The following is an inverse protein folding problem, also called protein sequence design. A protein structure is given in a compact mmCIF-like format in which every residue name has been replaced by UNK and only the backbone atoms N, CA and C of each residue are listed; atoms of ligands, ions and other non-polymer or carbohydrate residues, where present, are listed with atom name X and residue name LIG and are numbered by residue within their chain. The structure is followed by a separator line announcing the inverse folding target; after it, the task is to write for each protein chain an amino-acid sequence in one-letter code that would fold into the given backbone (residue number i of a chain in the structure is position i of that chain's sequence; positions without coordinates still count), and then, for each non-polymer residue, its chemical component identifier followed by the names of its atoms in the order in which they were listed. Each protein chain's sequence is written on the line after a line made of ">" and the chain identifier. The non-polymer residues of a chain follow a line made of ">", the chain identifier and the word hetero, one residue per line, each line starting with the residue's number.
data_IF_443214063346
#
_entry.id   IF_443214063346
#
_cell.length_a   1.000
_cell.length_b   1.000
_cell.length_c   1.000
_cell.angle_alpha   90.00
_cell.angle_beta   90.00
_cell.angle_gamma   90.00
#
_symmetry.space_group_name_H-M   'P 1'
#
loop_
_entity.id
_entity.type
_entity.pdbx_description
1 polymer ?
#
# COMPACT_ATOMS: atom_id res chain seq x y z
N UNK A 1 3.77 29.31 7.45
CA UNK A 1 3.37 28.31 6.42
C UNK A 1 2.38 28.33 5.29
N UNK A 2 2.17 29.17 5.17
CA UNK A 2 1.76 29.79 3.95
C UNK A 2 0.68 29.04 3.27
N UNK A 3 -0.49 28.12 4.01
CA UNK A 3 -1.27 28.15 3.96
C UNK A 3 -2.93 28.82 4.18
N UNK A 4 -3.05 30.30 3.92
CA UNK A 4 -4.01 30.89 4.77
C UNK A 4 -4.73 31.19 3.35
N UNK A 5 -5.02 30.76 2.00
CA UNK A 5 -5.37 30.91 0.89
C UNK A 5 -6.15 30.00 0.76
N UNK A 6 -5.68 28.48 1.34
CA UNK A 6 -6.29 27.24 0.94
C UNK A 6 -7.02 26.79 2.00
N UNK A 7 -7.08 27.61 3.12
CA UNK A 7 -7.83 26.78 4.45
C UNK A 7 -8.86 26.25 4.32
N UNK A 8 -9.99 26.81 3.47
CA UNK A 8 -11.06 26.21 3.40
C UNK A 8 -11.17 25.37 1.86
N UNK A 9 -9.96 24.65 1.27
CA UNK A 9 -10.00 23.99 0.41
C UNK A 9 -9.74 22.66 0.64
N UNK A 10 -10.45 22.12 -0.16
CA UNK A 10 -10.69 20.51 -0.06
C UNK A 10 -9.01 19.90 -0.38
N UNK A 11 -8.56 19.20 0.52
CA UNK A 11 -6.82 18.52 0.18
C UNK A 11 -7.25 17.81 -1.18
N UNK A 12 -8.61 17.51 -1.60
CA UNK A 12 -8.21 16.09 -2.76
C UNK A 12 -7.52 15.06 -2.75
N UNK A 13 -8.04 13.89 -3.60
CA UNK A 13 -7.46 12.51 -3.69
C UNK A 13 -7.01 12.90 -5.19
N UNK A 14 -6.58 11.76 -5.70
CA UNK A 14 -6.07 11.51 -7.09
C UNK A 14 -7.21 11.71 -8.23
N UNK A 15 -8.32 11.81 -8.00
CA UNK A 15 -9.44 11.78 -9.21
C UNK A 15 -10.52 13.37 -8.63
N UNK A 16 -10.07 13.56 -7.47
CA UNK A 16 -10.40 15.26 -7.16
C UNK A 16 -9.34 16.36 -6.82
N UNK A 17 -9.22 17.07 -7.85
CA UNK A 17 -8.01 18.31 -7.90
C UNK A 17 -8.68 19.00 -6.42
N UNK A 18 -7.56 18.96 -5.85
CA UNK A 18 -7.41 19.89 -4.63
C UNK A 18 -6.09 20.54 -4.80
N UNK A 19 -5.45 20.57 -3.47
CA UNK A 19 -4.72 21.52 -2.88
C UNK A 19 -3.25 21.21 -3.72
N UNK A 20 -2.37 21.69 -4.00
CA UNK A 20 -0.95 21.42 -4.67
C UNK A 20 -0.23 20.48 -3.91
N UNK A 21 0.62 20.34 -4.50
CA UNK A 21 1.49 18.60 -4.06
C UNK A 21 2.83 19.90 -2.91
N UNK A 22 3.12 20.26 -3.22
CA UNK A 22 3.58 21.62 -2.29
C UNK A 22 2.83 21.70 -1.02
N UNK A 23 1.16 22.40 -0.94
CA UNK A 23 0.61 22.53 -0.23
C UNK A 23 0.23 21.45 0.69
N UNK A 24 -0.38 20.29 0.30
CA UNK A 24 -0.12 19.08 1.06
C UNK A 24 0.70 18.53 1.88
N UNK A 25 2.36 19.47 1.46
CA UNK A 25 3.50 18.59 2.55
C UNK A 25 3.30 19.75 3.20
N UNK A 26 2.94 20.81 3.36
CA UNK A 26 3.01 22.11 4.47
C UNK A 26 2.04 21.79 5.36
N UNK A 27 0.93 21.19 4.76
CA UNK A 27 -0.14 20.39 5.56
C UNK A 27 -0.04 19.95 6.54
N UNK A 28 0.80 18.92 5.81
CA UNK A 28 1.57 17.27 7.05
C UNK A 28 2.42 18.11 8.12
N UNK A 29 3.31 18.60 7.73
CA UNK A 29 4.40 19.41 8.17
C UNK A 29 3.61 20.42 9.44
N UNK A 30 2.30 20.84 9.05
CA UNK A 30 1.55 21.96 9.61
C UNK A 30 0.88 21.04 11.05
N UNK A 31 0.22 20.13 10.34
CA UNK A 31 -0.21 18.97 11.65
C UNK A 31 0.65 18.46 12.40
N UNK A 32 2.36 18.06 12.24
CA UNK A 32 2.84 17.55 13.19
C UNK A 32 3.25 19.12 14.14
N UNK A 33 3.59 20.03 13.55
CA UNK A 33 3.89 21.70 14.50
C UNK A 33 3.01 21.45 15.48
N UNK A 34 1.31 21.32 15.34
CA UNK A 34 0.53 21.74 16.10
C UNK A 34 0.44 20.66 17.27
N UNK A 35 1.08 19.82 17.37
CA UNK A 35 1.51 18.43 18.19
C UNK A 35 2.66 19.23 19.54
N UNK A 36 2.84 20.71 19.05
CA UNK A 36 4.46 20.88 19.79
C UNK A 36 5.42 20.17 20.21
N UNK A 37 5.80 19.26 19.24
CA UNK A 37 7.20 18.28 19.40
C UNK A 37 8.30 19.11 19.80
N UNK A 38 8.78 18.92 21.11
CA UNK A 38 10.55 19.39 21.50
C UNK A 38 11.25 19.02 20.15
N UNK A 39 11.14 17.70 19.04
CA UNK A 39 11.84 17.28 18.68
C UNK A 39 11.35 17.10 17.56
N UNK A 40 11.79 17.54 16.04
CA UNK A 40 11.36 17.32 14.67
C UNK A 40 12.08 16.65 14.01
N UNK A 41 11.83 15.61 12.91
CA UNK A 41 12.50 15.04 12.24
C UNK A 41 11.82 15.61 10.76
N UNK A 42 12.59 15.93 9.75
CA UNK A 42 11.95 16.59 8.71
C UNK A 42 12.87 15.84 7.52
N UNK A 43 12.04 15.20 6.32
CA UNK A 43 13.06 14.65 5.03
C UNK A 43 12.83 15.36 3.90
N UNK A 44 13.91 16.16 3.80
CA UNK A 44 13.78 17.38 2.38
C UNK A 44 12.71 18.56 2.90
N UNK A 45 12.97 19.14 4.21
CA UNK A 45 11.73 20.33 3.90
C UNK A 45 12.02 21.23 3.05
N UNK A 46 10.83 22.05 2.66
CA UNK A 46 10.49 23.13 1.85
C UNK A 46 11.76 24.00 2.50
N UNK A 47 12.13 24.81 1.74
CA UNK A 47 12.69 26.24 2.73
C UNK A 47 11.27 27.05 3.20
N UNK A 48 11.64 27.29 4.73
CA UNK A 48 10.76 28.76 5.15
C UNK A 48 10.08 27.94 6.20
N UNK A 49 10.98 27.04 7.11
CA UNK A 49 10.50 26.51 8.48
C UNK A 49 10.87 27.48 9.27
N UNK A 50 9.95 28.39 10.17
CA UNK A 50 10.23 28.79 11.49
C UNK A 50 10.82 28.13 12.73
N UNK A 51 12.25 28.73 13.45
CA UNK A 51 12.26 27.59 14.26
C UNK A 51 12.51 28.26 15.64
N UNK A 52 11.16 28.20 15.63
CA UNK A 52 10.20 28.63 17.39
C UNK A 52 11.31 27.84 18.37
N UNK A 53 12.41 27.80 18.63
CA UNK A 53 12.98 27.13 19.66
C UNK A 53 12.94 25.19 19.96
N UNK A 54 12.71 24.70 18.98
CA UNK A 54 12.74 23.86 19.17
C UNK A 54 14.20 23.04 17.99
N UNK A 55 13.97 21.54 18.72
CA UNK A 55 15.35 20.89 17.81
C UNK A 55 14.67 20.53 16.64
N UNK A 56 15.68 21.12 15.46
CA UNK A 56 14.82 20.34 14.18
C UNK A 56 16.13 19.56 13.61
N UNK A 57 15.78 18.48 13.25
CA UNK A 57 17.19 17.38 12.15
C UNK A 57 16.36 16.84 10.86
N UNK A 58 16.93 17.68 9.79
CA UNK A 58 16.50 17.52 8.59
C UNK A 58 17.76 17.07 7.53
N UNK A 59 17.47 15.89 6.43
CA UNK A 59 17.87 15.79 5.45
C UNK A 59 17.54 16.50 4.54
N UNK A 60 18.86 16.90 3.85
CA UNK A 60 18.59 17.58 2.32
C UNK A 60 19.93 16.89 1.37
N UNK A 61 19.07 16.28 0.43
CA UNK A 61 20.03 15.87 -0.65
C UNK A 61 20.98 16.98 -1.41
N UNK A 62 20.38 18.40 -1.71
CA UNK A 62 21.10 19.25 -2.40
C UNK A 62 20.94 20.66 -1.98
N UNK A 63 21.26 21.61 -0.80
CA UNK A 63 20.85 22.15 -0.02
C UNK A 63 21.70 23.94 -1.50
N UNK A 64 20.48 24.44 -1.70
CA UNK A 64 20.85 25.96 -2.03
C UNK A 64 22.44 26.08 -0.85
N UNK A 65 22.81 27.38 -1.62
CA UNK A 65 23.68 27.92 -0.43
C UNK A 65 22.88 29.02 0.90
N UNK A 66 21.81 28.99 -0.07
CA UNK A 66 21.04 30.51 1.52
C UNK A 66 20.17 29.44 2.07
N UNK A 67 19.61 27.71 1.81
CA UNK A 67 19.50 27.13 2.71
C UNK A 67 20.54 26.39 3.58
N UNK A 68 21.68 26.26 3.02
CA UNK A 68 22.65 25.65 3.64
C UNK A 68 23.26 26.81 4.47
N UNK A 69 23.00 27.99 4.63
CA UNK A 69 23.83 28.82 5.66
C UNK A 69 22.88 29.07 6.93
N UNK A 70 21.37 28.56 6.41
CA UNK A 70 20.58 29.08 7.59
C UNK A 70 20.51 27.32 8.81
N UNK A 71 21.91 26.56 8.70
CA UNK A 71 22.01 25.39 9.45
C UNK A 71 22.81 25.80 10.41
N UNK A 72 22.47 25.41 12.24
CA UNK A 72 23.52 25.37 13.02
C UNK A 72 24.33 24.51 13.23
N UNK A 73 24.49 23.08 12.67
CA UNK A 73 24.84 21.86 12.78
C UNK A 73 25.01 21.32 11.42
N UNK A 74 25.94 20.83 10.48
CA UNK A 74 25.84 20.13 9.59
C UNK A 74 26.62 18.64 10.08
N UNK A 75 25.47 17.50 9.61
CA UNK A 75 25.93 16.00 9.77
C UNK A 75 26.23 15.60 8.17
N UNK A 76 26.86 15.21 7.88
CA UNK A 76 27.72 14.03 6.60
C UNK A 76 27.68 12.68 6.94
N UNK A 77 27.38 11.94 6.26
CA UNK A 77 27.46 10.98 6.41
C UNK A 77 27.71 10.17 4.84
N UNK A 78 28.42 9.48 4.46
CA UNK A 78 29.32 8.06 3.11
C UNK A 78 29.13 6.94 3.44
N UNK A 79 28.61 6.05 2.63
CA UNK A 79 28.44 4.44 2.95
C UNK A 79 27.53 4.52 4.64
N UNK A 80 26.76 4.80 5.09
CA UNK A 80 26.64 4.32 6.42
C UNK A 80 27.38 4.68 7.76
N UNK A 81 28.13 5.29 7.37
CA UNK A 81 29.14 6.26 8.12
C UNK A 81 29.24 7.52 8.26
N UNK A 82 29.46 8.01 9.74
CA UNK A 82 29.88 9.56 9.74
C UNK A 82 30.59 10.03 9.70
N UNK A 83 30.85 11.27 8.29
CA UNK A 83 31.98 11.57 7.78
C UNK A 83 32.29 12.89 8.86
N UNK A 84 31.31 13.47 9.00
CA UNK A 84 31.60 14.66 10.00
C UNK A 84 30.41 15.27 10.64
N UNK A 85 30.46 15.92 11.65
CA UNK A 85 29.83 16.36 12.92
C UNK A 85 30.17 17.56 13.12
N UNK A 86 29.42 18.66 12.85
CA UNK A 86 29.90 20.16 13.33
C UNK A 86 29.36 21.34 12.80
N UNK A 87 30.06 22.64 12.78
CA UNK A 87 29.56 23.77 12.48
C UNK A 87 29.97 24.59 11.39
N UNK A 88 31.30 24.43 11.04
CA UNK A 88 31.84 24.69 10.07
C UNK A 88 33.66 23.76 9.56
N UNK A 89 33.53 23.67 8.42
CA UNK A 89 33.91 22.60 7.27
C UNK A 89 35.35 23.43 7.41
N UNK A 90 35.26 24.60 7.28
CA UNK A 90 36.83 25.79 7.17
C UNK A 90 37.69 25.11 8.15
N UNK A 91 37.50 24.63 9.67
CA UNK A 91 38.14 24.13 10.90
C UNK A 91 39.20 22.63 10.21
N UNK A 92 38.13 21.86 9.65
CA UNK A 92 38.65 20.90 9.09
C UNK A 92 39.52 20.23 7.85
N UNK A 93 40.46 21.70 7.21
CA UNK A 93 41.23 21.53 6.68
C UNK A 93 41.09 21.78 5.21
N UNK A 94 39.59 22.01 4.92
CA UNK A 94 39.19 21.82 3.57
C UNK A 94 38.05 23.24 3.06
N UNK A 95 39.18 24.66 3.01
CA UNK A 95 38.31 25.86 2.39
C UNK A 95 37.63 25.60 1.46
N UNK A 96 36.66 26.28 0.81
CA UNK A 96 35.70 26.25 -0.06
C UNK A 96 36.60 27.45 -0.75
N UNK A 97 36.35 27.23 -2.11
CA UNK A 97 36.88 27.92 -3.39
C UNK A 97 36.12 29.02 -3.53
N UNK A 98 36.24 30.00 -3.59
CA UNK A 98 35.47 31.13 -3.91
C UNK A 98 34.84 30.82 -5.49
N UNK A 99 33.54 31.66 -5.22
CA UNK A 99 32.25 31.21 -6.17
C UNK A 99 31.92 29.80 -6.42
N UNK A 100 32.47 28.95 -5.57
CA UNK A 100 31.25 27.53 -5.04
C UNK A 100 30.63 27.53 -4.64
N UNK A 101 29.30 26.86 -4.57
CA UNK A 101 28.67 26.19 -3.75
C UNK A 101 29.01 25.40 -2.90
N UNK A 102 29.17 25.57 -0.93
CA UNK A 102 29.73 25.13 -0.60
C UNK A 102 29.14 23.48 -0.47
N UNK A 103 27.91 23.64 -0.13
CA UNK A 103 27.18 21.85 -0.33
C UNK A 103 27.48 21.26 -1.11
N UNK A 104 27.87 21.56 -2.37
CA UNK A 104 28.31 21.02 -3.57
C UNK A 104 29.44 20.28 -3.50
N UNK A 105 30.45 21.10 -2.95
CA UNK A 105 31.78 20.95 -2.75
C UNK A 105 31.78 19.94 -1.40
N UNK A 106 31.03 20.35 -0.60
CA UNK A 106 31.20 19.42 0.22
C UNK A 106 31.03 17.67 0.28
N UNK A 107 29.29 17.44 -0.59
CA UNK A 107 29.02 16.40 -0.99
C UNK A 107 30.25 15.80 -1.82
N UNK A 108 31.17 16.21 -2.63
CA UNK A 108 32.10 16.06 -3.65
C UNK A 108 33.30 15.61 -2.88
N UNK A 109 33.37 16.53 -2.09
CA UNK A 109 34.82 15.56 -1.13
C UNK A 109 34.39 14.23 -0.08
N UNK A 110 33.06 13.87 -0.10
CA UNK A 110 32.70 13.21 0.88
C UNK A 110 32.32 11.58 -0.07
N UNK A 111 31.96 12.41 -1.29
CA UNK A 111 31.77 11.34 -2.90
C UNK A 111 32.33 10.82 -3.73
N UNK A 112 33.80 11.05 -3.25
CA UNK A 112 34.73 10.50 -4.27
C UNK A 112 34.63 8.85 -4.34
N UNK A 113 34.08 7.76 -3.68
CA UNK A 113 32.92 6.61 -4.41
C UNK A 113 32.42 6.34 -5.09
N UNK A 114 31.69 7.37 -5.45
CA UNK A 114 30.28 7.41 -6.22
C UNK A 114 30.42 7.62 -7.88
N UNK A 115 32.30 7.99 -8.38
CA UNK A 115 32.37 7.70 -9.44
C UNK A 115 32.72 6.93 -10.10
N UNK A 116 32.13 5.40 -9.44
CA UNK A 116 32.69 4.02 -9.65
C UNK A 116 31.80 3.53 -10.09
N UNK A 117 30.70 3.77 -9.21
CA UNK A 117 29.60 3.30 -9.43
C UNK A 117 28.14 3.74 -9.89
N UNK A 118 28.17 5.01 -10.71
CA UNK A 118 27.27 5.68 -10.91
C UNK A 118 26.80 4.96 -12.75
N UNK A 119 27.39 4.08 -13.00
CA UNK A 119 27.52 3.27 -14.27
C UNK A 119 26.98 2.25 -14.18
N UNK A 120 26.13 1.71 -13.11
CA UNK A 120 25.42 0.75 -12.78
C UNK A 120 24.16 0.11 -12.73
N UNK A 121 23.54 1.69 -11.74
CA UNK A 121 21.94 1.42 -11.65
C UNK A 121 21.26 2.65 -11.12
N UNK A 122 20.43 2.80 -12.01
CA UNK A 122 18.84 3.22 -11.95
C UNK A 122 17.70 2.89 -12.39
N UNK A 123 17.41 2.25 -11.41
CA UNK A 123 15.83 1.33 -11.64
C UNK A 123 14.74 2.30 -10.72
N UNK A 124 13.86 2.12 -10.50
CA UNK A 124 13.21 2.85 -9.36
C UNK A 124 12.60 1.87 -8.56
N UNK A 125 13.10 1.72 -7.63
CA UNK A 125 12.09 0.71 -6.41
C UNK A 125 12.35 1.72 -5.05
N UNK A 126 13.12 2.20 -5.13
CA UNK A 126 13.76 2.95 -3.55
C UNK A 126 12.35 3.66 -2.80
N UNK A 127 11.02 4.30 -3.53
CA UNK A 127 9.60 4.86 -2.90
C UNK A 127 9.35 3.89 -2.33
N UNK A 128 8.75 2.60 -2.94
CA UNK A 128 7.76 1.86 -2.27
C UNK A 128 8.16 1.05 -1.05
N UNK A 129 9.46 1.00 -0.21
CA UNK A 129 9.98 0.26 0.83
C UNK A 129 10.32 1.16 2.13
N UNK A 130 9.95 3.27 1.61
CA UNK A 130 9.81 3.76 2.67
C UNK A 130 8.14 3.37 3.62
N UNK A 131 7.40 3.16 2.60
CA UNK A 131 6.11 3.04 3.09
C UNK A 131 6.42 2.27 4.29
N UNK A 132 6.31 0.71 3.81
CA UNK A 132 6.32 -0.51 4.86
C UNK A 132 6.82 -0.07 6.06
N UNK A 133 8.00 0.62 6.13
CA UNK A 133 8.97 0.70 7.71
C UNK A 133 8.94 1.20 8.46
N UNK A 134 7.51 2.21 8.25
CA UNK A 134 6.76 3.29 9.12
C UNK A 134 5.95 2.88 10.23
N UNK A 135 5.46 1.65 10.13
CA UNK A 135 5.05 1.02 11.52
C UNK A 135 4.03 1.28 11.68
N UNK A 136 2.96 2.01 11.24
CA UNK A 136 1.51 2.85 11.88
C UNK A 136 0.43 2.12 11.83
N UNK A 137 0.60 0.94 10.21
CA UNK A 137 -0.36 0.00 9.91
C UNK A 137 0.15 -1.52 10.01
N UNK A 138 -0.68 -1.88 10.63
CA UNK A 138 -0.46 -3.62 10.51
C UNK A 138 -1.33 -4.01 9.36
N UNK A 139 -0.33 -5.21 8.71
CA UNK A 139 -1.10 -5.87 7.55
C UNK A 139 -2.36 -6.60 7.66
N UNK A 140 -2.60 -6.52 9.06
CA UNK A 140 -3.63 -7.22 9.57
C UNK A 140 -5.00 -6.18 9.82
N UNK A 141 -4.34 -5.32 10.01
CA UNK A 141 -5.28 -3.52 9.72
C UNK A 141 -6.08 -3.41 8.76
N UNK A 142 -5.17 -3.37 7.52
CA UNK A 142 -5.24 -2.98 5.93
C UNK A 142 -6.42 -4.33 5.76
N UNK A 143 -6.22 -5.26 6.11
CA UNK A 143 -6.83 -6.69 5.31
C UNK A 143 -8.48 -6.93 5.74
N UNK A 144 -8.54 -6.39 6.85
CA UNK A 144 -9.32 -6.18 7.97
C UNK A 144 -10.77 -4.94 7.20
N UNK A 145 -10.06 -4.13 7.07
CA UNK A 145 -10.61 -2.69 6.93
C UNK A 145 -10.85 -3.25 5.39
N UNK A 146 -9.81 -3.43 4.39
CA UNK A 146 -10.73 -3.36 2.80
C UNK A 146 -11.47 -4.70 2.89
N UNK A 147 -11.81 -6.03 3.70
CA UNK A 147 -12.91 -6.95 3.59
C UNK A 147 -13.88 -6.72 4.03
N UNK A 148 -14.11 -5.71 5.41
CA UNK A 148 -15.14 -5.40 5.94
C UNK A 148 -15.93 -4.21 5.21
N UNK A 149 -15.19 -3.51 4.09
CA UNK A 149 -15.74 -2.59 3.25
C UNK A 149 -16.00 -3.09 2.16
N UNK A 150 -15.77 -4.09 1.35
CA UNK A 150 -16.05 -4.50 0.28
C UNK A 150 -17.10 -5.76 0.44
N UNK A 151 -17.12 -6.49 1.89
CA UNK A 151 -18.14 -7.30 2.12
C UNK A 151 -19.61 -6.34 1.81
N UNK A 152 -19.69 -4.94 2.48
CA UNK A 152 -20.77 -4.43 2.08
C UNK A 152 -21.41 -4.31 0.59
N UNK A 153 -20.46 -4.11 0.18
CA UNK A 153 -20.60 -3.59 -1.61
C UNK A 153 -20.82 -5.13 -2.32
N UNK A 154 -20.51 -6.47 -2.23
CA UNK A 154 -20.12 -7.61 -2.22
C UNK A 154 -22.20 -8.23 -2.04
N UNK A 155 -22.68 -8.10 -0.56
CA UNK A 155 -23.56 -8.42 -0.46
C UNK A 155 -25.00 -7.56 -1.21
N UNK A 156 -24.73 -6.48 -1.78
CA UNK A 156 -25.51 -5.62 -3.16
C UNK A 156 -25.26 -6.39 -4.15
N UNK A 157 -24.46 -7.06 -4.74
CA UNK A 157 -24.08 -7.24 -6.25
C UNK A 157 -24.66 -8.93 -5.71
N UNK A 158 -24.44 -9.58 -5.04
CA UNK A 158 -24.33 -10.79 -4.61
C UNK A 158 -25.99 -10.98 -5.06
N UNK A 159 -26.43 -10.01 -3.93
CA UNK A 159 -28.34 -10.20 -4.20
C UNK A 159 -28.80 -10.16 -5.23
N UNK A 160 -28.19 -9.16 -6.00
CA UNK A 160 -29.04 -8.36 -7.45
C UNK A 160 -28.68 -9.68 -8.31
N UNK A 161 -27.31 -10.47 -8.44
CA UNK A 161 -27.04 -11.26 -9.31
C UNK A 161 -28.10 -12.69 -9.35
N UNK A 162 -27.99 -12.80 -7.91
CA UNK A 162 -27.93 -14.53 -7.23
C UNK A 162 -30.08 -14.35 -7.79
N UNK A 163 -30.60 -13.51 -7.33
CA UNK A 163 -32.17 -13.11 -7.46
C UNK A 163 -32.46 -13.24 -9.17
N UNK A 164 -31.62 -12.19 -9.71
CA UNK A 164 -31.76 -12.79 -11.28
C UNK A 164 -31.56 -14.08 -11.57
N UNK A 165 -30.30 -14.65 -11.63
CA UNK A 165 -30.12 -16.27 -11.92
C UNK A 165 -31.26 -17.09 -11.72
N UNK A 166 -31.43 -17.04 -9.92
CA UNK A 166 -32.41 -17.77 -9.61
C UNK A 166 -33.84 -18.14 -10.32
N UNK A 167 -34.35 -16.75 -10.81
CA UNK A 167 -35.64 -16.52 -11.20
C UNK A 167 -35.23 -16.93 -12.74
N UNK A 168 -34.20 -16.60 -13.19
CA UNK A 168 -33.74 -16.99 -14.73
C UNK A 168 -33.92 -18.69 -15.31
N UNK A 169 -33.24 -18.91 -14.11
CA UNK A 169 -33.34 -20.56 -13.97
C UNK A 169 -34.22 -21.62 -13.68
N UNK A 170 -35.43 -20.61 -13.37
CA UNK A 170 -37.01 -21.43 -12.50
C UNK A 170 -35.93 -22.11 -11.37
N UNK A 171 -35.42 -22.22 -10.52
CA UNK A 171 -35.33 -22.74 -9.92
C UNK A 171 -36.31 -22.84 -8.43
N UNK A 172 -36.21 -23.85 -7.31
CA UNK A 172 -37.28 -24.73 -6.60
C UNK A 172 -38.47 -23.26 -6.24
N UNK A 173 -39.52 -23.34 -6.52
CA UNK A 173 -40.34 -22.03 -5.76
C UNK A 173 -40.31 -22.47 -3.87
N UNK A 174 -39.57 -21.33 -3.07
CA UNK A 174 -39.63 -21.58 -2.02
C UNK A 174 -38.85 -20.35 -0.86
N UNK A 175 -39.27 -19.92 -0.20
CA UNK A 175 -38.32 -18.82 -0.03
C UNK A 175 -37.46 -19.48 1.12
N UNK A 176 -36.90 -20.60 1.71
CA UNK A 176 -35.75 -21.10 2.41
C UNK A 176 -34.88 -21.62 1.81
N UNK A 177 -35.51 -22.33 0.14
CA UNK A 177 -34.52 -22.27 -0.70
C UNK A 177 -34.27 -20.92 -1.39
N UNK A 178 -34.40 -20.36 -1.71
CA UNK A 178 -33.51 -18.76 -2.15
C UNK A 178 -32.73 -18.07 -1.27
N UNK A 179 -32.88 -18.38 0.05
CA UNK A 179 -32.49 -18.06 1.16
C UNK A 179 -31.14 -18.45 1.52
N UNK A 180 -31.24 -20.44 1.55
CA UNK A 180 -29.98 -21.33 1.19
C UNK A 180 -29.18 -20.86 0.02
N UNK A 181 -29.40 -20.28 -0.83
CA UNK A 181 -28.70 -20.33 -2.34
C UNK A 181 -28.12 -19.01 -2.54
N UNK A 182 -28.60 -18.05 -1.64
CA UNK A 182 -28.19 -16.79 -1.87
C UNK A 182 -27.04 -16.47 -0.48
N UNK A 183 -27.31 -16.99 0.40
CA UNK A 183 -26.32 -16.96 1.61
C UNK A 183 -25.04 -18.00 1.48
N UNK A 184 -25.49 -19.39 0.89
CA UNK A 184 -24.34 -20.08 0.24
C UNK A 184 -23.43 -19.60 -0.25
N UNK A 185 -24.06 -18.94 -1.71
CA UNK A 185 -23.03 -18.41 -3.02
C UNK A 185 -22.16 -17.10 -2.38
N UNK A 186 -23.19 -15.80 -1.32
CA UNK A 186 -22.14 -15.31 -0.47
C UNK A 186 -21.10 -15.74 -0.07
N UNK A 187 -21.08 -16.72 1.04
CA UNK A 187 -20.21 -16.99 1.60
C UNK A 187 -18.86 -17.58 0.70
N UNK A 188 -19.16 -18.19 -0.29
CA UNK A 188 -18.49 -18.63 -1.41
C UNK A 188 -17.18 -17.09 -1.50
N UNK A 189 -17.99 -16.15 -2.24
CA UNK A 189 -17.70 -15.13 -3.20
C UNK A 189 -16.82 -14.44 -1.80
N UNK A 190 -17.34 -14.40 -0.58
CA UNK A 190 -16.86 -13.58 0.73
C UNK A 190 -15.14 -14.79 0.85
N UNK A 191 -15.71 -15.68 1.05
CA UNK A 191 -14.41 -16.94 1.26
C UNK A 191 -12.93 -16.66 0.06
N UNK A 192 -13.39 -16.46 -1.56
CA UNK A 192 -12.49 -16.44 -2.26
C UNK A 192 -11.90 -14.97 -2.15
N UNK A 193 -12.92 -13.88 -1.56
CA UNK A 193 -12.03 -12.25 -1.74
C UNK A 193 -10.99 -12.26 -0.28
N UNK A 194 -11.35 -13.11 0.32
CA UNK A 194 -10.63 -13.37 1.62
C UNK A 194 -9.19 -13.83 1.33
N UNK A 195 -9.28 -15.64 0.69
CA UNK A 195 -8.35 -15.56 0.14
C UNK A 195 -7.15 -14.85 -0.80
N UNK A 196 -7.85 -14.50 -1.50
CA UNK A 196 -6.84 -13.61 -2.59
C UNK A 196 -6.09 -12.50 -2.14
N UNK A 197 -7.06 -12.22 -0.99
CA UNK A 197 -6.35 -10.88 0.12
C UNK A 197 -5.02 -11.10 0.61
N UNK A 198 -5.94 -12.42 1.45
CA UNK A 198 -4.22 -13.06 2.36
C UNK A 198 -3.13 -13.34 1.40
N UNK A 199 -3.06 -13.88 0.01
CA UNK A 199 -2.21 -13.91 -0.84
C UNK A 199 -1.93 -12.91 -1.10
N UNK A 200 -2.12 -11.88 -1.68
CA UNK A 200 -1.59 -10.48 -1.81
C UNK A 200 -0.93 -9.60 -0.41
N UNK A 201 -1.20 -9.82 0.65
CA UNK A 201 -0.32 -9.78 1.82
C UNK A 201 0.32 -10.10 1.72
N UNK A 202 1.36 -11.42 1.38
CA UNK A 202 2.73 -12.37 1.20
C UNK A 202 3.55 -12.07 0.17
N UNK A 203 3.02 -11.16 -1.05
CA UNK A 203 3.50 -11.19 -1.96
C UNK A 203 3.88 -9.49 -1.97
N UNK A 204 4.94 -9.09 -2.01
CA UNK A 204 5.88 -7.63 -2.06
C UNK A 204 4.93 -6.57 -3.48
N UNK A 205 4.23 -7.01 -4.34
CA UNK A 205 3.43 -6.73 -5.42
C UNK A 205 2.07 -7.01 -5.22
N UNK A 206 0.70 -5.79 -5.16
CA UNK A 206 -0.60 -6.59 -5.36
C UNK A 206 -0.90 -6.92 -6.29
N UNK A 207 -0.78 -6.59 -8.00
CA UNK A 207 -0.97 -6.88 -9.18
C UNK A 207 -0.84 -8.27 -9.42
N UNK A 208 0.71 -8.74 -8.47
CA UNK A 208 1.05 -9.97 -8.53
C UNK A 208 0.03 -11.20 -7.77
N UNK A 209 0.11 -10.40 -6.75
CA UNK A 209 -0.84 -11.33 -5.44
C UNK A 209 -2.24 -11.22 -6.10
N UNK A 210 -3.02 -10.66 -6.94
CA UNK A 210 -4.16 -10.93 -7.53
C UNK A 210 -3.98 -11.95 -8.98
N UNK A 211 -2.74 -11.96 -9.27
CA UNK A 211 -2.35 -12.68 -10.67
C UNK A 211 -2.52 -14.14 -10.61
N UNK A 212 -1.67 -14.35 -8.94
CA UNK A 212 -1.44 -15.63 -8.41
C UNK A 212 -2.86 -15.82 -7.83
N UNK A 213 -3.37 -15.26 -7.17
CA UNK A 213 -4.96 -15.51 -6.35
C UNK A 213 -5.91 -16.22 -7.65
N UNK A 214 -6.32 -15.11 -8.73
CA UNK A 214 -6.58 -15.91 -10.05
C UNK A 214 -6.46 -17.19 -10.77
N UNK A 215 -5.52 -17.70 -10.78
CA UNK A 215 -4.35 -18.76 -10.95
C UNK A 215 -4.67 -19.72 -10.19
N UNK A 216 -4.75 -19.91 -9.02
CA UNK A 216 -5.27 -21.04 -7.85
C UNK A 216 -7.12 -20.76 -7.68
N UNK A 217 -7.68 -19.78 -7.78
CA UNK A 217 -9.12 -19.62 -7.99
C UNK A 217 -9.42 -20.73 -9.50
N UNK A 218 -8.62 -20.67 -10.48
CA UNK A 218 -8.86 -21.31 -11.82
C UNK A 218 -8.55 -22.91 -11.82
N UNK A 219 -7.73 -23.01 -10.78
CA UNK A 219 -6.96 -24.70 -10.35
C UNK A 219 -8.05 -25.33 -9.64
N UNK A 220 -8.51 -24.07 -8.45
CA UNK A 220 -10.08 -24.61 -7.76
C UNK A 220 -11.14 -24.84 -8.60
N UNK A 221 -11.56 -24.28 -9.48
CA UNK A 221 -12.78 -24.42 -10.76
C UNK A 221 -12.60 -25.83 -11.01
N UNK A 222 -11.36 -26.66 -11.15
CA UNK A 222 -11.16 -27.77 -12.02
C UNK A 222 -11.41 -28.86 -11.19
N UNK A 223 -11.19 -28.32 -9.96
CA UNK A 223 -11.68 -29.30 -8.65
C UNK A 223 -13.18 -29.56 -8.60
N UNK A 224 -13.65 -28.48 -8.65
CA UNK A 224 -15.04 -28.15 -8.16
C UNK A 224 -16.06 -29.16 -9.23
N UNK A 225 -15.77 -29.98 -9.44
CA UNK A 225 -16.40 -30.95 -10.25
C UNK A 225 -17.25 -30.66 -11.42
N UNK A 226 -16.94 -29.37 -12.55
CA UNK A 226 -17.51 -29.24 -13.16
C UNK A 226 -16.75 -29.76 -14.30
N UNK A 227 -15.59 -29.79 -14.92
CA UNK A 227 -15.02 -30.38 -15.80
C UNK A 227 -14.70 -32.22 -15.16
N UNK A 228 -14.33 -32.80 -13.95
CA UNK A 228 -13.99 -34.21 -13.87
C UNK A 228 -14.82 -34.55 -12.62
N UNK A 229 -15.19 -35.76 -12.54
CA UNK A 229 -15.72 -36.11 -11.36
C UNK A 229 -15.03 -36.02 -9.64
N UNK A 230 -15.60 -35.91 -9.09
CA UNK A 230 -14.93 -35.96 -7.65
C UNK A 230 -13.87 -37.15 -7.11
N UNK A 231 -14.30 -38.83 -8.16
CA UNK A 231 -14.23 -39.62 -7.46
C UNK A 231 -12.57 -40.28 -8.32
N UNK A 232 -12.47 -39.24 -9.31
CA UNK A 232 -11.65 -39.54 -10.58
C UNK A 232 -10.17 -38.92 -10.67
N UNK A 233 -10.49 -38.12 -9.04
CA UNK A 233 -9.07 -37.00 -8.58
C UNK A 233 -8.15 -37.68 -7.21
N UNK A 234 -7.05 -38.01 -7.71
CA UNK A 234 -6.32 -37.95 -6.42
C UNK A 234 -6.12 -37.33 -5.02
N UNK A 235 -6.21 -38.73 -4.22
CA UNK A 235 -6.60 -38.46 -3.11
C UNK A 235 -6.15 -37.07 -2.26
N UNK A 236 -4.80 -37.20 -2.06
CA UNK A 236 -4.54 -36.67 -0.73
C UNK A 236 -4.09 -35.35 -1.04
N UNK A 237 -4.19 -34.61 -2.20
CA UNK A 237 -3.27 -33.08 -2.24
C UNK A 237 -4.89 -32.79 -3.25
N UNK A 238 -5.74 -33.00 -3.36
CA UNK A 238 -6.66 -32.33 -4.29
C UNK A 238 -8.11 -32.43 -4.12
N UNK A 239 -8.63 -33.47 -3.09
CA UNK A 239 -9.83 -34.12 -2.61
C UNK A 239 -9.88 -33.29 -1.67
N UNK A 240 -9.41 -33.13 0.23
CA UNK A 240 -9.36 -32.37 0.66
C UNK A 240 -9.02 -30.80 1.14
N UNK A 241 -8.09 -30.18 0.30
CA UNK A 241 -7.99 -28.64 0.62
C UNK A 241 -9.10 -27.73 -0.39
N UNK A 242 -9.23 -28.80 -1.61
CA UNK A 242 -9.77 -27.78 -2.24
C UNK A 242 -11.33 -28.61 -2.90
N UNK A 243 -11.72 -29.37 -1.98
CA UNK A 243 -13.45 -29.50 -2.23
C UNK A 243 -13.73 -28.42 -1.01
N UNK A 244 -13.52 -28.19 0.09
CA UNK A 244 -13.90 -27.66 0.68
C UNK A 244 -13.92 -26.12 0.43
N UNK A 245 -13.46 -25.67 -0.15
CA UNK A 245 -13.37 -23.85 -1.33
C UNK A 245 -14.39 -24.19 -2.47
N UNK A 246 -14.75 -25.43 -2.80
CA UNK A 246 -15.77 -25.72 -3.58
C UNK A 246 -17.41 -25.69 -3.52
N UNK A 247 -18.02 -25.38 -2.32
CA UNK A 247 -18.38 -25.58 -1.29
C UNK A 247 -20.12 -24.99 -2.71
N UNK A 248 -20.09 -24.18 -3.67
CA UNK A 248 -20.64 -23.36 -5.13
C UNK A 248 -21.54 -24.85 -5.57
N UNK A 249 -20.81 -25.64 -6.01
CA UNK A 249 -21.07 -27.20 -6.94
C UNK A 249 -22.71 -27.57 -5.94
N UNK A 250 -22.06 -28.28 -4.51
CA UNK A 250 -22.91 -28.50 -3.43
C UNK A 250 -24.02 -27.69 -3.73
N UNK A 251 -24.19 -26.43 -3.69
CA UNK A 251 -25.14 -25.65 -2.86
C UNK A 251 -26.13 -25.57 -4.52
N UNK A 252 -25.35 -25.76 -5.62
CA UNK A 252 -26.35 -25.84 -6.74
C UNK A 252 -26.71 -27.06 -7.10
N UNK A 253 -26.17 -28.24 -6.67
CA UNK A 253 -26.85 -29.45 -7.36
C UNK A 253 -27.62 -30.09 -6.19
N UNK A 254 -27.57 -29.35 -4.51
CA UNK A 254 -28.67 -29.75 -3.84
C UNK A 254 -30.01 -28.62 -4.55
N UNK A 255 -29.94 -27.77 -4.83
CA UNK A 255 -31.66 -27.15 -5.25
C UNK A 255 -31.83 -27.56 -6.99
N UNK A 256 -30.83 -27.91 -7.77
CA UNK A 256 -31.16 -29.06 -8.83
C UNK A 256 -31.85 -30.29 -8.28
N UNK A 257 -31.29 -31.22 -7.86
CA UNK A 257 -31.32 -32.63 -6.83
C UNK A 257 -33.11 -32.31 -6.25
N UNK A 258 -33.65 -31.60 -5.71
CA UNK A 258 -35.03 -31.54 -4.84
C UNK A 258 -35.78 -30.92 -5.95
N UNK A 259 -35.28 -30.57 -6.90
CA UNK A 259 -36.45 -30.17 -8.32
C UNK A 259 -36.74 -31.23 -9.11
N UNK A 260 -36.08 -32.16 -9.49
CA UNK A 260 -36.14 -33.97 -9.42
C UNK A 260 -36.90 -34.69 -8.85
N UNK A 261 -37.18 -34.57 -7.89
CA UNK A 261 -37.96 -35.51 -6.31
C UNK A 261 -39.08 -34.88 -6.03
N UNK A 262 -39.78 -33.95 -6.58
CA UNK A 262 -40.81 -33.87 -6.46
C UNK A 262 -41.79 -33.64 -8.19
#
# INVERSE_FOLDING_TARGET
>A
MGLQDCADTFIGNWHLRGISGGEKRRVSIALEILMKPRLLFLDEPTSGLDRDGRTVIASIHQPSSEVFEQFDRLYLLSGGKTVYFGQFFAEAGFPCPSFRNPSDHFLRCVNFDFYKVKATLRGPIKVFQRERMNGHYGVVAFVISNTLSSMLFLILIALLSDTVCYFMVRFHPGFSHYLFFVLALYACITAVESLMMAISSVVPNFLMGNVIGAGILGISMVVSGFFRLPHDIPKPFWRYPVSYMTNDFWAVQVNICCRFYT
#
